data_IF_710652238486
#
_entry.id   IF_710652238486
#
_cell.length_a   1.000
_cell.length_b   1.000
_cell.length_c   1.000
_cell.angle_alpha   90.00
_cell.angle_beta   90.00
_cell.angle_gamma   90.00
#
_symmetry.space_group_name_H-M   'P 1'
#
loop_
_entity.id
_entity.type
_entity.pdbx_description
1 polymer ?
#
# COMPACT_ATOMS: atom_id res chain seq x y z
N UNK A 1 -10.50 2.66 37.32
CA UNK A 1 -10.78 1.97 36.61
C UNK A 1 -9.32 1.24 35.96
N UNK A 2 -9.51 0.34 36.39
CA UNK A 2 -8.15 -0.61 35.87
C UNK A 2 -8.19 -1.08 34.37
N UNK A 3 -7.58 -0.72 32.94
CA UNK A 3 -7.44 -1.79 31.73
C UNK A 3 -7.11 -2.89 32.09
N UNK A 4 -7.50 -3.72 32.02
CA UNK A 4 -7.52 -5.22 31.80
C UNK A 4 -6.45 -5.22 30.93
N UNK A 5 -5.33 -5.73 31.50
CA UNK A 5 -3.56 -6.36 30.52
C UNK A 5 -4.44 -7.64 30.06
N UNK A 6 -4.73 -7.48 29.07
CA UNK A 6 -5.01 -9.03 28.56
C UNK A 6 -3.73 -9.43 27.83
N UNK A 7 -3.39 -10.65 28.24
CA UNK A 7 -2.34 -11.84 28.01
C UNK A 7 -1.82 -11.49 26.61
N UNK A 8 -0.53 -11.49 26.88
CA UNK A 8 0.28 -11.28 25.06
C UNK A 8 2.05 -10.88 26.43
N UNK A 9 2.12 -11.45 27.01
CA UNK A 9 3.47 -11.21 27.60
C UNK A 9 4.56 -11.63 26.97
N UNK A 10 4.58 -12.13 25.60
CA UNK A 10 6.02 -12.62 24.48
C UNK A 10 5.82 -11.49 23.48
N UNK A 11 5.01 -10.75 23.11
CA UNK A 11 4.75 -10.02 21.90
C UNK A 11 6.01 -8.82 22.56
N UNK A 12 5.80 -8.39 24.10
CA UNK A 12 6.16 -6.83 24.70
C UNK A 12 7.93 -7.31 24.13
N UNK A 13 8.82 -7.89 24.27
CA UNK A 13 9.79 -8.08 24.76
C UNK A 13 10.69 -8.35 23.11
N UNK A 14 10.05 -8.49 22.53
CA UNK A 14 10.40 -8.35 20.60
C UNK A 14 10.45 -7.48 20.53
N UNK A 15 8.98 -6.72 20.63
CA UNK A 15 8.93 -5.14 20.59
C UNK A 15 9.74 -4.29 20.75
N UNK A 16 9.86 -4.14 22.36
CA UNK A 16 11.04 -3.46 22.65
C UNK A 16 12.47 -3.28 22.24
N UNK A 17 12.46 -4.32 21.45
CA UNK A 17 14.23 -4.75 21.04
C UNK A 17 14.26 -3.59 19.79
N UNK A 18 13.35 -3.61 18.95
CA UNK A 18 12.87 -2.94 17.49
C UNK A 18 12.26 -1.60 17.69
N UNK A 19 12.20 -0.51 19.03
CA UNK A 19 11.40 0.75 19.13
C UNK A 19 11.72 1.37 18.17
N UNK A 20 12.59 1.63 17.49
CA UNK A 20 13.51 1.64 16.33
C UNK A 20 12.90 2.07 14.82
N UNK A 21 12.30 0.63 14.84
CA UNK A 21 11.58 0.38 13.50
C UNK A 21 10.15 1.14 13.67
N UNK A 22 9.62 1.55 14.83
CA UNK A 22 8.23 1.94 14.92
C UNK A 22 8.37 3.74 15.57
N UNK A 23 9.23 4.61 14.72
CA UNK A 23 8.97 5.73 15.45
C UNK A 23 7.43 6.25 15.26
N UNK A 24 7.23 7.48 15.54
CA UNK A 24 5.80 7.82 15.28
C UNK A 24 5.91 8.74 14.29
N UNK A 25 6.71 9.25 14.18
CA UNK A 25 7.11 9.40 12.55
C UNK A 25 7.96 9.38 11.88
N UNK A 26 7.78 9.11 10.84
CA UNK A 26 9.16 8.60 9.93
C UNK A 26 10.52 9.94 9.93
N UNK A 27 11.77 9.29 10.23
CA UNK A 27 12.62 10.13 10.17
C UNK A 27 12.95 11.30 8.69
N UNK A 28 13.64 12.55 9.10
CA UNK A 28 13.77 13.11 7.47
C UNK A 28 14.09 12.39 6.22
N UNK A 29 14.40 12.61 5.43
CA UNK A 29 14.85 11.90 4.18
C UNK A 29 15.77 10.59 4.27
N UNK A 30 15.26 10.07 3.58
CA UNK A 30 15.74 8.27 3.38
C UNK A 30 16.79 8.18 3.01
N UNK A 31 17.97 7.36 3.82
CA UNK A 31 18.95 7.12 3.85
C UNK A 31 19.17 7.07 1.62
N UNK A 32 20.61 7.18 1.53
CA UNK A 32 20.26 6.23 -0.07
C UNK A 32 20.37 4.84 -0.30
N UNK A 33 19.32 4.14 -0.63
CA UNK A 33 19.18 3.47 -0.87
C UNK A 33 19.82 2.47 -2.20
N UNK A 34 19.67 1.44 -2.61
CA UNK A 34 20.08 0.35 -3.67
C UNK A 34 19.48 0.67 -4.72
N UNK A 35 18.27 1.19 -4.39
CA UNK A 35 16.90 1.32 -5.46
C UNK A 35 16.39 2.82 -5.50
N UNK A 36 17.16 3.90 -6.54
CA UNK A 36 16.13 5.06 -6.45
C UNK A 36 15.30 4.93 -7.62
N UNK A 37 14.14 5.51 -7.43
CA UNK A 37 12.62 6.04 -8.24
C UNK A 37 13.22 6.52 -9.33
N UNK A 38 13.13 6.34 -11.12
CA UNK A 38 13.52 6.90 -12.15
C UNK A 38 11.83 7.13 -12.87
N UNK A 39 11.75 7.77 -13.46
CA UNK A 39 10.49 8.15 -14.34
C UNK A 39 10.97 8.65 -15.55
N UNK A 40 10.84 7.66 -16.73
CA UNK A 40 11.29 7.95 -18.60
C UNK A 40 9.71 8.69 -18.90
N UNK A 41 9.60 9.60 -19.77
CA UNK A 41 8.43 10.78 -20.04
C UNK A 41 8.72 11.06 -21.52
N UNK A 42 7.42 11.52 -22.30
CA UNK A 42 7.01 12.27 -23.07
C UNK A 42 5.98 13.38 -22.59
N UNK A 43 6.04 14.99 -22.69
CA UNK A 43 5.41 16.37 -22.70
C UNK A 43 4.03 16.53 -22.76
N UNK A 44 3.45 17.05 -21.68
CA UNK A 44 2.22 18.46 -22.22
C UNK A 44 1.04 18.08 -21.35
N UNK A 45 0.79 18.81 -20.32
CA UNK A 45 -0.36 19.99 -19.66
C UNK A 45 -0.44 20.38 -18.69
N UNK A 46 -1.82 21.21 -18.08
CA UNK A 46 -2.21 22.06 -17.21
C UNK A 46 -3.55 22.18 -16.42
N UNK A 47 -3.76 23.46 -15.43
CA UNK A 47 -4.41 23.06 -13.68
C UNK A 47 -5.56 23.28 -13.73
N UNK A 48 -6.27 22.71 -12.37
CA UNK A 48 -7.14 22.90 -11.74
C UNK A 48 -7.64 23.55 -10.37
N UNK A 49 -8.94 24.12 -9.87
CA UNK A 49 -9.25 25.21 -8.92
C UNK A 49 -9.94 24.30 -7.30
N UNK A 50 -9.57 24.75 -6.22
CA UNK A 50 -9.88 24.44 -5.05
C UNK A 50 -10.88 24.88 -4.30
N UNK A 51 -11.61 24.69 -3.14
CA UNK A 51 -12.80 25.50 -2.15
C UNK A 51 -11.75 25.74 -1.16
N UNK A 52 -12.13 27.21 -0.57
CA UNK A 52 -11.60 27.75 0.84
C UNK A 52 -10.99 26.71 2.04
N UNK A 53 -11.73 26.00 2.36
CA UNK A 53 -11.29 25.16 3.90
C UNK A 53 -10.65 24.25 3.54
N UNK A 54 -10.90 23.89 2.03
CA UNK A 54 -9.24 22.65 1.46
C UNK A 54 -7.99 23.24 1.35
N UNK A 55 -7.96 24.68 1.26
CA UNK A 55 -6.63 25.31 0.56
C UNK A 55 -6.22 25.24 2.11
N UNK A 56 -6.77 25.71 3.83
CA UNK A 56 -6.40 25.29 4.92
C UNK A 56 -5.66 23.85 5.19
N UNK A 57 -6.47 22.99 5.35
CA UNK A 57 -5.90 21.81 5.18
C UNK A 57 -4.43 21.29 4.09
N UNK A 58 -4.64 22.01 2.80
CA UNK A 58 -3.83 21.65 1.95
C UNK A 58 -2.71 22.13 2.16
N UNK A 59 -2.50 23.55 2.57
CA UNK A 59 -0.87 24.34 3.18
C UNK A 59 -0.51 23.68 4.56
N UNK A 60 -1.65 22.98 5.40
CA UNK A 60 -0.72 22.29 6.41
C UNK A 60 -0.22 20.93 5.74
N UNK A 61 -0.55 20.32 5.21
CA UNK A 61 -0.26 19.31 4.84
C UNK A 61 1.55 19.12 3.67
N UNK A 62 1.31 20.66 2.97
CA UNK A 62 2.31 21.06 2.13
C UNK A 62 3.75 21.52 3.30
N UNK A 63 3.31 22.08 4.23
CA UNK A 63 4.23 22.63 5.30
C UNK A 63 4.83 21.08 5.78
N UNK A 64 3.98 20.21 6.14
CA UNK A 64 4.50 19.08 6.80
C UNK A 64 5.58 17.92 6.09
N UNK A 65 5.42 18.06 4.77
CA UNK A 65 5.94 17.46 3.60
C UNK A 65 7.28 18.11 3.39
N UNK A 66 7.18 19.70 3.57
CA UNK A 66 8.44 20.41 3.81
C UNK A 66 9.44 20.45 4.80
N UNK A 67 8.87 20.02 6.28
CA UNK A 67 9.33 19.92 7.07
C UNK A 67 9.76 18.69 7.42
N UNK A 68 9.60 17.32 6.41
CA UNK A 68 10.22 16.35 6.71
C UNK A 68 10.80 16.44 5.47
N UNK A 69 11.22 17.52 4.14
CA UNK A 69 12.20 17.29 3.56
C UNK A 69 11.99 16.45 2.56
N UNK A 70 10.77 16.40 2.10
CA UNK A 70 9.88 14.95 1.37
C UNK A 70 9.70 15.82 -0.14
N UNK A 71 9.44 17.20 -0.05
CA UNK A 71 9.41 18.14 -0.91
C UNK A 71 10.36 19.03 -0.93
N UNK A 72 10.51 20.21 -2.06
CA UNK A 72 11.12 21.43 -2.26
C UNK A 72 10.67 22.38 -2.83
N UNK A 73 10.75 23.65 -3.17
CA UNK A 73 10.16 24.34 -4.15
C UNK A 73 11.00 24.04 -5.41
N UNK A 74 10.20 24.32 -6.62
CA UNK A 74 10.57 23.83 -8.15
C UNK A 74 10.91 25.12 -8.87
N UNK A 75 11.42 24.84 -9.68
CA UNK A 75 11.30 25.61 -11.13
C UNK A 75 11.13 24.87 -12.08
N UNK A 76 10.40 23.49 -11.67
CA UNK A 76 10.52 22.34 -13.00
C UNK A 76 9.72 22.90 -14.57
N UNK A 77 9.46 23.15 -15.07
CA UNK A 77 8.50 23.07 -16.00
C UNK A 77 7.45 22.63 -16.57
N UNK A 78 7.57 21.17 -15.61
CA UNK A 78 6.65 20.16 -14.83
C UNK A 78 5.44 20.89 -13.97
N UNK A 79 3.96 20.59 -13.95
CA UNK A 79 3.40 21.10 -12.78
C UNK A 79 1.96 20.06 -12.56
N UNK A 80 2.05 18.81 -12.20
CA UNK A 80 1.25 18.04 -12.13
C UNK A 80 0.11 18.81 -10.87
N UNK A 81 -1.61 18.96 -10.99
CA UNK A 81 -2.41 19.40 -9.94
C UNK A 81 -2.72 18.54 -8.83
N UNK A 82 -2.39 19.37 -8.09
CA UNK A 82 -3.48 18.56 -6.53
C UNK A 82 -4.64 18.61 -6.41
N UNK A 83 -5.05 17.32 -5.65
CA UNK A 83 -6.82 17.10 -5.14
C UNK A 83 -6.46 16.65 -3.93
N UNK A 84 -7.33 17.04 -3.22
CA UNK A 84 -7.72 16.73 -1.72
C UNK A 84 -8.84 15.71 -1.80
N UNK A 85 -8.62 14.61 -0.83
CA UNK A 85 -9.31 12.83 -1.26
C UNK A 85 -9.70 13.28 0.09
N UNK A 86 -10.78 12.63 0.91
CA UNK A 86 -11.80 12.46 2.02
C UNK A 86 -11.41 11.25 1.90
N UNK A 87 -10.80 10.65 3.04
CA UNK A 87 -10.93 9.19 3.54
C UNK A 87 -11.87 9.05 4.02
N UNK A 88 -11.93 7.44 4.60
CA UNK A 88 -13.04 6.90 5.38
C UNK A 88 -13.16 7.65 6.38
N UNK A 89 -11.80 8.54 7.52
CA UNK A 89 -12.27 8.38 8.51
C UNK A 89 -12.38 10.08 8.15
N UNK A 90 -12.84 10.47 7.85
CA UNK A 90 -13.40 11.93 6.90
C UNK A 90 -11.92 12.84 7.23
N UNK A 91 -10.43 12.62 7.20
CA UNK A 91 -9.61 13.09 6.91
C UNK A 91 -9.15 13.90 5.51
N UNK A 92 -8.81 14.42 5.10
CA UNK A 92 -8.25 14.47 4.02
C UNK A 92 -6.97 14.49 3.98
N UNK A 93 -6.70 13.87 2.57
CA UNK A 93 -5.02 13.51 2.02
C UNK A 93 -4.87 14.17 0.86
N UNK A 94 -3.64 15.21 0.87
CA UNK A 94 -3.07 15.69 -0.46
C UNK A 94 -2.82 14.66 -1.61
N UNK A 95 -3.66 14.68 -2.84
CA UNK A 95 -2.75 13.51 -3.44
C UNK A 95 -2.26 14.48 -4.94
N UNK A 96 -1.86 13.98 -5.15
CA UNK A 96 -1.11 14.29 -6.78
C UNK A 96 -1.67 13.49 -7.82
N UNK A 97 -2.26 15.23 -8.93
CA UNK A 97 -2.74 13.79 -10.17
C UNK A 97 -1.67 13.63 -11.08
N UNK A 98 -0.85 12.62 -10.86
CA UNK A 98 -0.32 12.18 -12.07
C UNK A 98 -0.80 11.53 -13.51
N UNK A 99 -2.16 11.77 -13.26
CA UNK A 99 -2.87 10.61 -14.50
C UNK A 99 -2.00 11.14 -16.24
N UNK A 100 -1.42 12.32 -16.33
CA UNK A 100 -0.80 12.70 -17.17
C UNK A 100 0.66 12.09 -17.55
N UNK A 101 1.37 11.88 -16.48
CA UNK A 101 2.91 11.74 -16.24
C UNK A 101 2.61 10.02 -16.62
N UNK A 102 1.60 9.62 -15.95
CA UNK A 102 1.46 8.14 -15.81
C UNK A 102 1.17 7.29 -16.97
N UNK A 103 0.51 8.86 -18.51
CA UNK A 103 0.34 7.92 -20.08
C UNK A 103 1.55 8.23 -20.59
N UNK A 104 2.58 8.34 -20.06
CA UNK A 104 3.97 9.03 -21.14
C UNK A 104 4.82 8.40 -19.96
N UNK A 105 5.07 8.06 -18.73
CA UNK A 105 6.05 7.20 -18.43
C UNK A 105 5.71 5.82 -18.79
N UNK A 106 6.82 5.01 -19.40
CA UNK A 106 7.13 3.78 -20.03
C UNK A 106 6.93 2.91 -18.49
N UNK A 107 5.92 2.00 -18.96
CA UNK A 107 5.33 1.42 -17.85
C UNK A 107 6.55 0.10 -17.21
N UNK A 108 6.99 0.04 -15.96
CA UNK A 108 7.45 -1.12 -15.96
C UNK A 108 6.45 -2.50 -15.69
N UNK A 109 6.90 -3.73 -16.07
CA UNK A 109 6.80 -4.72 -16.39
C UNK A 109 6.99 -5.96 -15.31
N UNK A 110 7.38 -5.34 -13.89
CA UNK A 110 7.48 -6.12 -12.91
C UNK A 110 6.40 -6.90 -12.43
N UNK A 111 6.84 -8.76 -12.23
CA UNK A 111 5.42 -9.14 -11.87
C UNK A 111 4.95 -8.93 -10.61
N UNK A 112 3.76 -8.26 -10.47
CA UNK A 112 2.71 -8.62 -9.21
C UNK A 112 2.41 -10.20 -8.84
N UNK A 113 2.88 -10.90 -7.74
CA UNK A 113 2.50 -12.25 -7.39
C UNK A 113 0.92 -11.96 -7.81
N UNK A 114 0.42 -13.49 -8.01
CA UNK A 114 -0.73 -13.60 -7.79
C UNK A 114 -1.14 -13.96 -6.38
N UNK A 115 -2.41 -13.35 -6.04
CA UNK A 115 -2.85 -13.40 -5.03
C UNK A 115 -2.75 -15.05 -4.20
N UNK A 116 -3.27 -16.05 -5.31
CA UNK A 116 -3.69 -17.15 -4.70
C UNK A 116 -2.15 -18.16 -4.28
N UNK A 117 -1.38 -17.30 -5.78
CA UNK A 117 -0.64 -18.53 -5.41
C UNK A 117 0.90 -17.77 -3.82
N UNK A 118 0.47 -16.50 -3.15
CA UNK A 118 0.30 -16.34 -2.04
C UNK A 118 0.06 -16.93 -0.68
N UNK A 119 -1.23 -16.60 -1.26
CA UNK A 119 -2.38 -17.60 -0.08
C UNK A 119 -1.89 -19.42 0.38
N UNK A 120 -1.57 -19.89 -0.99
CA UNK A 120 -1.54 -20.90 -1.11
C UNK A 120 0.07 -21.63 0.51
N UNK A 121 1.06 -20.49 0.08
CA UNK A 121 2.22 -20.50 0.93
C UNK A 121 2.07 -20.38 2.67
N UNK A 122 0.76 -20.08 3.02
CA UNK A 122 0.12 -19.98 4.57
C UNK A 122 -0.46 -21.37 4.99
N UNK A 123 -0.79 -21.58 3.89
CA UNK A 123 -0.95 -23.06 4.47
C UNK A 123 -0.58 -24.12 5.68
N UNK A 124 -1.30 -24.71 7.02
CA UNK A 124 -0.87 -25.52 7.63
C UNK A 124 0.34 -24.12 9.03
N UNK A 125 -0.10 -22.58 8.24
CA UNK A 125 0.31 -21.97 9.74
C UNK A 125 -0.87 -21.53 10.60
N UNK A 126 -0.46 -21.35 11.78
CA UNK A 126 -1.41 -20.57 12.92
C UNK A 126 -0.99 -19.36 13.67
N UNK A 127 0.18 -19.00 13.38
CA UNK A 127 0.53 -17.89 14.03
C UNK A 127 0.68 -16.63 13.35
N UNK A 128 0.55 -15.59 13.06
CA UNK A 128 0.24 -14.31 12.03
C UNK A 128 1.07 -12.49 13.03
N UNK A 129 1.27 -12.19 11.46
CA UNK A 129 1.75 -11.30 12.23
C UNK A 129 1.81 -9.78 10.90
N UNK A 130 1.44 -9.25 10.99
CA UNK A 130 1.24 -7.80 9.93
C UNK A 130 1.57 -6.90 10.12
N UNK A 131 2.51 -6.47 9.15
CA UNK A 131 3.01 -4.73 8.98
C UNK A 131 2.92 -3.92 8.35
N UNK A 132 2.30 -3.18 8.27
CA UNK A 132 2.48 -2.12 7.74
C UNK A 132 3.05 -1.00 7.61
N UNK A 133 3.94 -0.58 6.31
CA UNK A 133 4.98 0.34 6.37
C UNK A 133 4.52 1.86 6.38
N UNK A 134 5.35 2.69 7.35
CA UNK A 134 4.33 3.96 7.21
C UNK A 134 5.14 5.24 6.17
N UNK A 135 3.93 5.59 5.36
CA UNK A 135 4.24 5.75 4.31
C UNK A 135 5.25 5.40 3.23
N UNK A 136 5.05 3.57 3.23
CA UNK A 136 6.56 3.05 2.28
C UNK A 136 6.66 3.76 0.82
N UNK A 137 6.31 4.40 0.26
CA UNK A 137 6.74 4.68 -0.60
C UNK A 137 7.42 5.85 -0.41
N UNK A 138 7.57 6.85 0.33
CA UNK A 138 8.36 8.34 1.07
C UNK A 138 9.12 7.52 1.45
N UNK A 139 9.51 6.14 1.68
CA UNK A 139 10.89 6.05 2.03
C UNK A 139 11.99 5.46 0.96
N UNK A 140 11.36 5.74 0.28
CA UNK A 140 12.30 5.43 -1.51
C UNK A 140 12.88 7.10 -2.00
N UNK A 141 13.95 7.50 -2.38
CA UNK A 141 14.13 8.41 -2.99
C UNK A 141 13.78 8.26 -4.39
N UNK A 142 13.64 9.72 -5.08
CA UNK A 142 13.77 9.70 -6.43
C UNK A 142 15.10 9.87 -6.62
N UNK A 143 15.15 9.51 -8.04
CA UNK A 143 16.40 9.90 -8.89
C UNK A 143 16.54 11.15 -9.17
N UNK A 144 17.68 11.85 -8.99
CA UNK A 144 18.33 12.88 -9.08
C UNK A 144 17.93 13.91 -10.10
N UNK A 145 17.98 12.92 -11.46
CA UNK A 145 17.45 13.55 -13.01
C UNK A 145 15.72 13.46 -13.08
N UNK A 146 14.80 12.60 -12.03
CA UNK A 146 13.96 12.77 -12.35
C UNK A 146 12.79 13.36 -11.43
N UNK A 147 13.39 14.15 -10.22
CA UNK A 147 12.79 15.23 -9.37
C UNK A 147 11.92 16.01 -9.86
N UNK A 148 12.73 16.73 -11.03
CA UNK A 148 11.89 17.93 -11.84
C UNK A 148 10.32 16.71 -12.46
N UNK A 149 10.36 16.14 -12.68
CA UNK A 149 8.97 15.25 -12.89
C UNK A 149 7.94 15.04 -12.09
N UNK A 150 8.66 14.89 -10.58
CA UNK A 150 7.27 14.92 -9.84
C UNK A 150 6.47 16.08 -9.24
N UNK A 151 7.11 16.97 -10.25
CA UNK A 151 6.65 18.27 -9.95
C UNK A 151 5.14 18.55 -9.86
N UNK A 152 4.49 19.17 -8.79
CA UNK A 152 2.96 19.69 -8.61
C UNK A 152 2.85 21.07 -8.73
N UNK A 153 2.21 21.59 -8.65
CA UNK A 153 0.88 23.28 -8.06
C UNK A 153 0.27 23.08 -7.69
N UNK A 154 0.52 24.31 -6.55
CA UNK A 154 -0.55 24.84 -5.83
C UNK A 154 -0.70 26.12 -5.65
N UNK A 155 -1.83 26.08 -5.05
CA UNK A 155 -2.24 27.57 -4.84
C UNK A 155 -0.90 28.33 -4.07
N UNK A 156 -0.23 27.62 -3.19
CA UNK A 156 0.71 28.18 -2.12
C UNK A 156 2.26 27.80 -2.60
N UNK A 157 2.59 27.49 -4.40
CA UNK A 157 3.75 27.46 -4.52
C UNK A 157 3.37 26.44 -5.37
N UNK A 158 5.26 25.89 -6.35
CA UNK A 158 5.36 25.16 -7.20
C UNK A 158 6.33 24.27 -6.48
N UNK A 159 6.42 22.91 -6.09
CA UNK A 159 7.10 21.84 -5.50
C UNK A 159 7.20 20.61 -6.23
N UNK A 160 8.00 19.93 -6.05
CA UNK A 160 8.63 18.71 -6.60
C UNK A 160 9.41 17.45 -5.25
N UNK A 161 8.52 16.50 -5.51
CA UNK A 161 9.16 15.49 -4.62
C UNK A 161 10.51 15.19 -4.84
N UNK A 162 11.64 14.73 -3.98
CA UNK A 162 12.42 14.13 -3.47
C UNK A 162 12.39 12.45 -3.71
N UNK A 163 11.49 12.12 -2.64
CA UNK A 163 11.01 10.85 -2.33
C UNK A 163 9.77 10.27 -3.15
N UNK A 164 9.55 8.71 -3.22
CA UNK A 164 8.80 8.62 -4.15
C UNK A 164 7.52 8.81 -3.96
N UNK A 165 6.86 9.31 -4.96
CA UNK A 165 5.38 10.20 -4.35
C UNK A 165 4.43 8.63 -4.65
N UNK A 166 3.49 8.78 -3.75
CA UNK A 166 1.82 7.67 -4.30
C UNK A 166 1.62 8.53 -5.61
N UNK A 167 0.63 7.27 -6.43
CA UNK A 167 -0.09 7.63 -8.09
C UNK A 167 0.59 7.85 -8.88
N UNK A 168 2.16 7.48 -8.82
CA UNK A 168 2.89 7.30 -9.88
C UNK A 168 3.01 6.07 -10.74
N UNK A 169 2.94 5.74 -11.61
CA UNK A 169 2.72 4.49 -12.40
C UNK A 169 3.55 3.47 -12.00
N UNK A 170 4.89 3.65 -11.81
CA UNK A 170 5.76 2.27 -11.41
C UNK A 170 6.00 2.33 -10.20
N UNK A 171 5.90 3.19 -8.96
CA UNK A 171 5.74 3.18 -8.19
C UNK A 171 5.72 1.68 -7.07
N UNK A 172 4.44 1.45 -7.34
CA UNK A 172 4.26 0.00 -6.83
C UNK A 172 5.06 -0.99 -7.27
N UNK A 173 5.72 -0.94 -8.79
CA UNK A 173 6.56 -2.10 -9.14
C UNK A 173 7.78 -1.81 -8.70
N UNK A 174 8.39 -0.89 -8.55
CA UNK A 174 9.60 -0.68 -7.89
C UNK A 174 10.20 -0.99 -6.30
N UNK A 175 8.77 -0.66 -5.70
CA UNK A 175 8.65 -0.62 -4.17
C UNK A 175 8.94 -2.82 -4.04
N UNK A 176 7.75 -3.25 -5.15
CA UNK A 176 7.69 -4.71 -4.93
C UNK A 176 9.05 -5.00 -4.69
N UNK A 177 9.88 -4.73 -6.19
CA UNK A 177 10.97 -5.33 -6.45
C UNK A 177 12.22 -5.52 -5.37
N UNK A 178 12.00 -3.85 -4.74
CA UNK A 178 12.97 -3.66 -3.90
C UNK A 178 12.68 -4.03 -2.49
N UNK A 179 11.37 -4.68 -1.69
CA UNK A 179 11.12 -5.40 -0.87
C UNK A 179 11.27 -6.92 -0.93
N UNK A 180 10.95 -7.18 -2.43
CA UNK A 180 11.71 -9.33 -2.68
C UNK A 180 12.52 -9.50 -2.57
N UNK A 181 13.81 -7.71 -2.87
CA UNK A 181 15.19 -8.23 -3.17
C UNK A 181 15.76 -8.14 -1.58
N UNK A 182 15.08 -7.52 -0.56
CA UNK A 182 15.59 -7.31 1.04
C UNK A 182 14.91 -8.54 1.41
N UNK A 183 13.67 -9.24 1.47
CA UNK A 183 13.13 -10.31 2.06
C UNK A 183 13.32 -11.87 0.98
N UNK A 184 14.07 -11.68 0.33
CA UNK A 184 14.49 -12.62 -0.79
C UNK A 184 15.16 -13.93 0.04
N UNK A 185 15.64 -14.05 1.45
CA UNK A 185 16.16 -15.05 2.12
C UNK A 185 15.05 -15.81 2.94
N UNK A 186 13.74 -15.23 2.98
CA UNK A 186 12.97 -15.35 3.66
C UNK A 186 11.41 -15.58 2.89
N UNK A 187 11.31 -15.17 2.00
CA UNK A 187 10.21 -15.56 0.90
C UNK A 187 9.98 -16.72 0.49
N UNK A 188 8.32 -17.50 0.75
CA UNK A 188 8.56 -18.38 0.16
C UNK A 188 8.71 -20.01 1.83
N UNK A 189 9.51 -18.84 2.76
CA UNK A 189 9.31 -19.67 3.97
C UNK A 189 8.63 -18.93 5.19
N UNK A 190 8.41 -17.97 5.14
CA UNK A 190 7.91 -17.34 6.44
C UNK A 190 7.27 -15.96 6.00
N UNK A 191 7.84 -15.39 5.24
CA UNK A 191 7.24 -14.32 5.03
C UNK A 191 6.36 -13.70 3.45
N UNK A 192 5.06 -13.01 3.57
CA UNK A 192 4.69 -12.62 2.31
C UNK A 192 4.45 -11.68 2.51
N UNK A 193 4.99 -10.79 1.04
CA UNK A 193 4.97 -8.77 1.27
C UNK A 193 4.03 -8.56 -0.33
N UNK A 194 3.30 -7.93 0.13
CA UNK A 194 2.49 -7.40 -1.22
C UNK A 194 2.28 -5.93 -0.69
N UNK A 195 3.10 -4.85 -1.78
CA UNK A 195 3.12 -3.59 -1.53
C UNK A 195 3.76 -3.14 -0.32
N UNK A 196 2.60 -2.40 0.32
CA UNK A 196 3.46 -1.58 1.80
C UNK A 196 3.09 -3.11 2.69
N UNK A 197 2.27 -4.13 2.76
CA UNK A 197 1.76 -5.30 4.05
C UNK A 197 3.15 -6.03 3.45
N UNK A 198 3.51 -6.69 4.42
CA UNK A 198 4.10 -7.71 5.45
C UNK A 198 3.33 -8.52 5.69
N UNK A 199 3.27 -9.47 5.37
CA UNK A 199 2.65 -11.05 6.53
C UNK A 199 4.00 -12.07 7.07
N UNK A 200 3.86 -11.98 7.96
CA UNK A 200 4.87 -13.11 8.87
C UNK A 200 3.96 -14.03 9.26
N UNK A 201 4.42 -15.63 8.73
CA UNK A 201 3.18 -16.57 9.21
C UNK A 201 4.69 -17.58 9.91
N UNK A 202 3.70 -18.34 10.61
CA UNK A 202 4.08 -19.25 11.48
C UNK A 202 3.04 -20.73 12.41
N UNK A 203 4.10 -21.96 12.41
CA UNK A 203 3.23 -23.05 13.16
C UNK A 203 3.46 -23.07 14.30
N UNK A 204 4.49 -22.51 14.98
CA UNK A 204 4.31 -22.26 16.52
C UNK A 204 4.77 -20.68 17.14
N UNK A 205 4.52 -20.69 18.32
CA UNK A 205 4.80 -19.43 18.92
C UNK A 205 6.24 -18.88 18.78
N UNK A 206 7.33 -20.00 19.43
CA UNK A 206 8.44 -19.89 19.66
C UNK A 206 8.87 -19.44 18.12
N UNK A 207 9.01 -20.24 17.18
CA UNK A 207 9.25 -19.76 15.66
C UNK A 207 8.88 -18.74 15.36
N UNK A 208 7.63 -18.32 15.75
CA UNK A 208 7.01 -16.74 15.28
C UNK A 208 7.73 -16.35 15.80
N UNK A 209 8.31 -15.74 17.02
CA UNK A 209 9.04 -15.00 18.25
C UNK A 209 10.49 -14.81 17.22
N UNK A 210 11.38 -15.90 16.39
CA UNK A 210 12.27 -16.02 15.57
C UNK A 210 12.29 -15.41 13.76
N UNK A 211 11.10 -15.55 14.07
CA UNK A 211 10.69 -15.19 12.36
C UNK A 211 9.95 -13.43 12.35
N UNK A 212 9.93 -12.70 13.50
CA UNK A 212 9.27 -11.64 13.92
C UNK A 212 11.21 -11.16 14.05
N UNK A 213 11.58 -11.11 14.62
CA UNK A 213 12.99 -10.66 14.92
C UNK A 213 13.78 -10.73 13.65
N UNK A 214 13.81 -11.42 12.94
CA UNK A 214 14.68 -11.43 11.44
C UNK A 214 14.09 -10.42 10.76
N UNK A 215 12.65 -10.85 10.35
CA UNK A 215 11.66 -9.58 9.57
C UNK A 215 12.31 -8.29 10.10
N UNK A 216 11.98 -7.40 11.26
CA UNK A 216 12.49 -6.24 12.25
C UNK A 216 13.88 -6.14 11.91
N UNK A 217 14.35 -7.04 11.99
CA UNK A 217 15.79 -6.60 11.80
C UNK A 217 16.67 -6.46 10.55
N UNK A 218 16.13 -6.78 9.68
CA UNK A 218 15.85 -6.26 8.05
C UNK A 218 15.60 -4.92 8.04
N UNK A 219 13.89 -4.54 8.26
CA UNK A 219 14.17 -3.44 8.27
C UNK A 219 14.82 -2.33 9.04
N UNK A 220 15.61 -2.79 10.10
CA UNK A 220 16.15 -1.70 10.99
C UNK A 220 17.36 -1.55 10.12
N UNK A 221 18.05 -2.73 9.75
CA UNK A 221 19.37 -2.68 8.47
C UNK A 221 19.04 -1.44 7.28
N UNK A 222 18.11 -1.97 6.74
CA UNK A 222 17.56 -1.15 5.72
C UNK A 222 16.89 0.01 5.56
N UNK A 223 16.24 0.39 7.40
CA UNK A 223 16.35 2.14 7.58
C UNK A 223 14.77 1.69 6.92
N UNK A 224 13.96 1.24 7.32
CA UNK A 224 12.55 0.86 6.78
C UNK A 224 11.75 0.91 8.18
N UNK A 225 10.89 2.14 8.18
CA UNK A 225 9.86 1.91 9.12
C UNK A 225 8.38 1.66 9.14
N UNK A 226 7.92 0.59 10.22
CA UNK A 226 6.53 0.60 10.11
C UNK A 226 5.49 0.88 10.83
N UNK A 227 4.33 1.49 10.90
CA UNK A 227 3.13 2.47 12.09
C UNK A 227 2.63 1.22 12.73
N UNK A 228 2.97 1.36 13.71
CA UNK A 228 2.74 -0.01 14.87
C UNK A 228 1.02 0.26 15.08
N UNK A 229 0.64 1.73 15.06
CA UNK A 229 -1.14 1.07 15.32
C UNK A 229 -2.21 0.89 14.07
N UNK A 230 -0.94 0.90 12.76
CA UNK A 230 -1.55 -0.70 12.01
C UNK A 230 -1.12 -2.07 12.05
N UNK A 231 -0.44 -2.43 12.79
CA UNK A 231 0.27 -3.40 12.74
C UNK A 231 -0.30 -4.03 13.51
N UNK A 232 -0.81 -5.51 13.44
CA UNK A 232 -1.15 -6.40 14.17
C UNK A 232 -0.22 -8.04 14.61
N UNK A 233 0.04 -8.26 15.60
CA UNK A 233 0.94 -9.32 16.15
C UNK A 233 0.16 -10.67 16.84
N UNK A 234 1.03 -11.68 16.88
CA UNK A 234 0.89 -12.76 17.55
C UNK A 234 -0.33 -13.16 17.19
N UNK A 235 -1.62 -13.06 16.04
CA UNK A 235 -2.66 -13.11 16.08
C UNK A 235 -3.03 -14.77 15.00
N UNK A 236 -3.98 -15.20 16.02
CA UNK A 236 -4.17 -16.65 15.36
C UNK A 236 -5.19 -16.88 14.33
N UNK A 237 -5.95 -15.12 13.97
CA UNK A 237 -6.33 -15.00 12.35
C UNK A 237 -5.93 -13.85 12.15
N UNK A 238 -5.32 -13.64 10.46
CA UNK A 238 -5.24 -11.99 10.24
C UNK A 238 -6.40 -11.80 8.85
N UNK A 239 -6.91 -10.64 8.57
CA UNK A 239 -7.31 -9.92 7.40
C UNK A 239 -6.13 -9.22 6.22
N UNK A 240 -6.08 -10.24 5.82
CA UNK A 240 -4.64 -10.02 4.63
C UNK A 240 -4.81 -10.37 2.80
N UNK A 241 -5.20 -8.57 2.40
CA UNK A 241 -5.77 -9.16 1.31
C UNK A 241 -7.05 -9.43 0.49
N UNK A 242 -7.82 -8.95 1.21
CA UNK A 242 -9.44 -9.29 1.61
C UNK A 242 -9.52 -10.97 1.72
N UNK A 243 -9.11 -11.27 2.52
CA UNK A 243 -9.30 -12.62 3.04
C UNK A 243 -9.03 -12.64 4.58
N UNK A 244 -9.52 -13.67 4.99
CA UNK A 244 -9.25 -14.27 6.69
C UNK A 244 -8.58 -15.50 6.20
N UNK A 245 -7.29 -15.11 7.30
CA UNK A 245 -6.60 -16.25 7.24
C UNK A 245 -5.96 -17.08 8.51
N UNK A 246 -6.38 -18.22 8.78
CA UNK A 246 -6.01 -19.12 9.86
C UNK A 246 -5.79 -20.24 9.78
N UNK A 247 -5.17 -20.96 10.89
CA UNK A 247 -5.02 -21.93 11.42
C UNK A 247 -6.32 -23.28 10.44
N UNK A 248 -7.60 -22.97 10.04
CA UNK A 248 -8.55 -23.89 10.10
C UNK A 248 -8.65 -23.48 8.25
N UNK A 249 -7.72 -22.48 7.69
CA UNK A 249 -7.47 -21.94 6.36
C UNK A 249 -7.77 -20.78 5.87
N UNK A 250 -8.40 -20.49 4.43
CA UNK A 250 -8.27 -19.18 3.77
C UNK A 250 -10.26 -18.91 3.76
N UNK A 251 -10.63 -17.67 4.19
CA UNK A 251 -11.65 -17.75 3.92
C UNK A 251 -12.04 -16.17 3.18
N UNK A 252 -13.09 -15.71 2.54
CA UNK A 252 -13.16 -14.42 2.21
C UNK A 252 -14.02 -13.41 3.08
N UNK A 253 -13.22 -12.11 3.14
CA UNK A 253 -13.33 -11.35 4.30
C UNK A 253 -15.06 -10.98 4.31
N UNK A 254 -15.67 -11.14 5.83
CA UNK A 254 -17.33 -10.91 5.66
C UNK A 254 -17.28 -9.14 5.10
N UNK A 255 -16.34 -8.19 5.29
CA UNK A 255 -16.82 -7.05 5.22
C UNK A 255 -17.05 -6.79 3.58
N UNK A 256 -16.36 -7.74 2.35
CA UNK A 256 -16.10 -8.12 1.36
C UNK A 256 -17.37 -8.81 0.55
N UNK A 257 -17.71 -9.67 1.34
CA UNK A 257 -18.79 -10.59 0.84
C UNK A 257 -20.20 -9.43 1.32
N UNK A 258 -20.47 -8.87 2.13
CA UNK A 258 -21.25 -8.03 2.71
C UNK A 258 -21.20 -6.48 1.09
N UNK A 259 -20.02 -6.55 0.87
CA UNK A 259 -20.48 -5.61 -0.10
C UNK A 259 -20.67 -5.82 -1.48
N UNK A 260 -20.73 -6.94 -1.82
CA UNK A 260 -21.30 -7.93 -3.18
C UNK A 260 -22.78 -8.10 -2.91
N UNK A 261 -22.83 -8.30 -1.67
CA UNK A 261 -24.20 -8.64 -1.41
C UNK A 261 -25.16 -6.72 -1.09
N UNK A 262 -24.94 -6.10 -0.68
CA UNK A 262 -25.13 -4.88 -0.34
C UNK A 262 -25.36 -4.06 -1.87
N UNK A 263 -24.43 -4.46 -2.90
CA UNK A 263 -24.27 -3.76 -4.56
C UNK A 263 -25.70 -3.82 -4.85
N UNK A 264 -26.14 -2.85 -5.40
CA UNK A 264 -27.65 -2.26 -5.97
C UNK A 264 -27.09 -2.65 -7.37
N UNK A 265 -28.54 -2.92 -8.53
CA UNK A 265 -28.56 -3.70 -9.60
C UNK A 265 -28.16 -2.67 -10.30
N UNK A 266 -26.76 -3.48 -11.12
CA UNK A 266 -26.69 -2.24 -12.34
C UNK A 266 -26.92 -2.10 -13.32
N UNK A 267 -27.38 -0.41 -13.32
CA UNK A 267 -28.06 -0.03 -14.56
C UNK A 267 -27.12 0.29 -15.99
N UNK A 268 -25.98 0.26 -15.87
CA UNK A 268 -25.33 0.29 -17.14
C UNK A 268 -23.69 -1.04 -17.40
N UNK A 269 -23.46 -0.44 -18.44
CA UNK A 269 -22.64 -1.73 -18.99
C UNK A 269 -21.06 -1.49 -17.93
N UNK A 270 -21.03 -0.35 -17.74
CA UNK A 270 -20.13 -0.33 -16.64
C UNK A 270 -19.73 -0.77 -15.47
N UNK A 271 -21.12 -0.32 -14.78
CA UNK A 271 -21.19 -0.83 -13.20
C UNK A 271 -21.42 -2.21 -13.46
N UNK A 272 -21.77 -3.00 -14.04
CA UNK A 272 -21.82 -4.72 -15.03
C UNK A 272 -20.38 -5.14 -14.44
N UNK A 273 -19.16 -4.23 -15.01
CA UNK A 273 -18.66 -4.86 -15.38
C UNK A 273 -16.99 -4.73 -13.79
N UNK A 274 -17.94 -3.47 -13.25
CA UNK A 274 -17.54 -3.42 -11.74
C UNK A 274 -17.81 -4.64 -11.32
N UNK A 275 -19.01 -4.58 -11.13
CA UNK A 275 -19.51 -5.69 -9.82
C UNK A 275 -18.80 -7.07 -10.43
N UNK A 276 -18.99 -7.53 -11.81
CA UNK A 276 -18.38 -8.68 -12.31
C UNK A 276 -16.82 -8.87 -11.86
N UNK A 277 -16.58 -7.36 -12.11
CA UNK A 277 -14.81 -7.23 -11.29
C UNK A 277 -14.35 -7.55 -10.00
N UNK A 278 -15.53 -7.02 -8.96
CA UNK A 278 -15.50 -7.23 -8.13
C UNK A 278 -15.77 -8.65 -7.22
N UNK A 279 -16.95 -9.59 -7.70
CA UNK A 279 -16.94 -10.83 -7.97
C UNK A 279 -16.07 -11.55 -7.93
N UNK A 280 -15.77 -11.56 -9.57
CA UNK A 280 -14.80 -12.30 -10.00
C UNK A 280 -13.60 -12.39 -8.99
N UNK A 281 -12.91 -11.41 -7.98
CA UNK A 281 -11.69 -11.42 -7.27
C UNK A 281 -11.84 -12.91 -6.17
N UNK A 282 -12.82 -13.05 -5.89
CA UNK A 282 -13.54 -14.12 -4.93
C UNK A 282 -14.02 -15.16 -5.78
N UNK A 283 -13.81 -15.60 -6.93
CA UNK A 283 -14.32 -16.49 -7.78
C UNK A 283 -14.06 -17.99 -7.29
N UNK A 284 -12.82 -18.03 -6.78
CA UNK A 284 -13.01 -19.46 -6.08
C UNK A 284 -13.74 -19.77 -5.10
N UNK A 285 -14.13 -19.18 -4.17
CA UNK A 285 -15.12 -19.81 -3.32
C UNK A 285 -16.16 -19.25 -3.53
N UNK A 286 -16.95 -19.09 -4.70
CA UNK A 286 -18.25 -19.63 -5.59
C UNK A 286 -18.12 -20.59 -6.59
N UNK A 287 -19.05 -21.37 -6.02
CA UNK A 287 -19.30 -22.52 -6.75
C UNK A 287 -20.08 -22.73 -7.98
N UNK A 288 -19.77 -22.44 -9.37
CA UNK A 288 -20.55 -21.98 -10.76
C UNK A 288 -19.93 -20.89 -11.18
N UNK A 289 -19.11 -19.97 -10.56
CA UNK A 289 -19.21 -18.61 -10.82
C UNK A 289 -19.61 -18.32 -12.23
N UNK A 290 -18.78 -19.00 -13.29
CA UNK A 290 -18.80 -18.28 -14.61
C UNK A 290 -19.90 -18.87 -15.47
N UNK A 291 -20.58 -19.43 -14.77
CA UNK A 291 -22.19 -20.28 -15.12
C UNK A 291 -23.46 -18.74 -14.81
N UNK A 292 -22.39 -18.39 -13.32
CA UNK A 292 -23.69 -17.19 -13.14
C UNK A 292 -23.42 -15.65 -13.75
N UNK A 293 -22.40 -16.05 -14.06
CA UNK A 293 -21.75 -14.28 -14.51
C UNK A 293 -22.19 -14.19 -16.18
N UNK A 294 -22.11 -15.93 -16.83
CA UNK A 294 -22.15 -15.48 -18.10
C UNK A 294 -23.73 -14.63 -18.58
N UNK A 295 -24.78 -14.46 -18.21
CA UNK A 295 -25.70 -13.28 -18.85
C UNK A 295 -24.99 -12.06 -18.50
N UNK A 296 -24.45 -11.96 -17.37
CA UNK A 296 -24.07 -10.35 -17.15
C UNK A 296 -23.12 -10.12 -18.35
N UNK A 297 -21.81 -10.68 -18.74
CA UNK A 297 -21.15 -10.96 -19.34
C UNK A 297 -21.72 -10.84 -20.51
N UNK A 298 -22.29 -11.34 -21.46
CA UNK A 298 -23.25 -11.33 -22.33
C UNK A 298 -23.40 -9.77 -22.86
N UNK A 299 -24.03 -8.93 -21.80
CA UNK A 299 -24.48 -7.76 -21.54
C UNK A 299 -23.36 -6.41 -22.01
N UNK A 300 -22.08 -6.85 -21.90
CA UNK A 300 -20.91 -5.98 -21.82
C UNK A 300 -20.11 -6.39 -23.11
N UNK A 301 -20.76 -7.11 -23.75
CA UNK A 301 -20.13 -7.23 -25.67
C UNK A 301 -20.59 -6.00 -25.89
N UNK A 302 -19.38 -5.87 -27.39
CA UNK A 302 -19.97 -4.77 -27.89
C UNK A 302 -20.15 -5.64 -29.14
N UNK A 303 -21.14 -5.26 -29.56
CA UNK A 303 -21.88 -5.80 -30.85
C UNK A 303 -20.93 -5.26 -32.03
#
# INVERSE_FOLDING_TARGET
>A
MEVEEKEGTSVVPVMREFEDVFPDEVPRLPPNKEVEFSIDLVPGTGPISMAPAELVELKKQIEELMEKQFIRPSTSPWGAPVLLVKKKDESSCLCVDYRQLNKMTIKNKYPLPRIHDLMDQLHGSSMFSKLDLQSGYHQILVKVDDVQKTAFRSRYGHYEYVVMPFSVTNAPAVFMDYMNRIFQPFLDKFVVVFIDDILIYSKTREQHAEHLRLVLGVLREKHLYAKLSKCEFWMDEVQFLGHVISAQGIAVDPAKVEAVVKWESPKSTTEIKSFVGLAGYYRIFIEGFSKIVAPLTLLTRKD
#
